data_IF_067885050674
#
_entry.id   IF_067885050674
#
_cell.length_a   1.000
_cell.length_b   1.000
_cell.length_c   1.000
_cell.angle_alpha   90.00
_cell.angle_beta   90.00
_cell.angle_gamma   90.00
#
_symmetry.space_group_name_H-M   'P 1'
#
loop_
_entity.id
_entity.type
_entity.pdbx_description
1 polymer ?
#
# COMPACT_ATOMS: atom_id res chain seq x y z
N UNK A 1 -5.83 0.71 -26.94
CA UNK A 1 -6.63 1.02 -26.22
C UNK A 1 -6.11 1.88 -25.23
N UNK A 2 -6.57 2.47 -24.86
CA UNK A 2 -5.64 3.82 -23.33
C UNK A 2 -5.75 2.59 -22.30
N UNK A 3 -4.09 3.13 -22.08
CA UNK A 3 -3.90 2.28 -20.81
C UNK A 3 -4.30 2.97 -19.45
N UNK A 4 -4.34 1.99 -18.23
CA UNK A 4 -4.42 3.24 -16.62
C UNK A 4 -3.78 4.15 -16.85
N UNK A 5 -2.06 4.03 -16.96
CA UNK A 5 -1.83 5.11 -16.94
C UNK A 5 -1.84 6.19 -17.60
N UNK A 6 -2.30 6.39 -19.26
CA UNK A 6 -2.35 7.16 -20.39
C UNK A 6 -3.76 7.62 -19.45
N UNK A 7 -4.89 6.91 -19.40
CA UNK A 7 -6.19 7.13 -18.54
C UNK A 7 -5.93 7.97 -17.57
N UNK A 8 -5.16 7.99 -16.61
CA UNK A 8 -4.50 8.98 -15.25
C UNK A 8 -4.35 9.96 -15.65
N UNK A 9 -3.16 10.21 -16.38
CA UNK A 9 -2.57 11.48 -17.26
C UNK A 9 -3.98 12.62 -18.11
N UNK A 10 -4.88 11.85 -19.10
CA UNK A 10 -6.04 12.19 -19.40
C UNK A 10 -6.91 12.90 -18.38
N UNK A 11 -7.35 12.39 -17.36
CA UNK A 11 -8.19 12.67 -16.24
C UNK A 11 -7.65 14.12 -15.80
N UNK A 12 -6.45 13.86 -15.22
CA UNK A 12 -5.99 15.09 -14.48
C UNK A 12 -5.10 16.32 -15.78
N UNK A 13 -5.75 15.66 -16.38
CA UNK A 13 -5.67 17.38 -18.27
C UNK A 13 -7.13 17.56 -18.14
N UNK A 14 -7.94 17.41 -17.71
CA UNK A 14 -9.78 17.15 -18.07
C UNK A 14 -9.87 16.72 -19.02
N UNK A 15 -9.23 15.91 -20.09
CA UNK A 15 -9.15 15.58 -21.41
C UNK A 15 -10.65 14.02 -21.42
N UNK A 16 -11.04 14.35 -22.28
CA UNK A 16 -12.42 13.15 -22.01
C UNK A 16 -11.83 12.11 -22.45
N UNK A 17 -12.24 11.03 -21.62
CA UNK A 17 -11.38 9.24 -21.60
C UNK A 17 -12.49 8.31 -21.84
N UNK A 18 -12.56 7.44 -22.57
CA UNK A 18 -13.77 6.97 -22.91
C UNK A 18 -14.64 5.48 -22.16
N UNK A 19 -13.82 5.74 -21.02
CA UNK A 19 -14.58 5.15 -19.35
C UNK A 19 -13.82 6.15 -18.95
N UNK A 20 -14.54 6.06 -17.23
CA UNK A 20 -13.68 6.66 -15.86
C UNK A 20 -12.87 5.61 -15.33
N UNK A 21 -11.66 6.05 -14.59
CA UNK A 21 -10.65 5.36 -14.21
C UNK A 21 -10.99 4.95 -12.41
N UNK A 22 -11.09 3.82 -12.47
CA UNK A 22 -11.43 3.57 -11.50
C UNK A 22 -9.73 3.09 -10.65
N UNK A 23 -9.35 3.41 -9.24
CA UNK A 23 -8.38 3.22 -8.18
C UNK A 23 -8.74 3.57 -7.03
N UNK A 24 -8.09 2.57 -6.19
CA UNK A 24 -8.35 3.17 -4.62
C UNK A 24 -7.01 3.46 -4.70
N UNK A 25 -6.78 4.74 -4.08
CA UNK A 25 -4.89 5.35 -3.75
C UNK A 25 -4.56 4.72 -1.95
N UNK A 26 -5.72 4.12 -1.48
CA UNK A 26 -5.37 3.38 -0.35
C UNK A 26 -6.14 5.14 0.97
N UNK A 27 -5.41 5.12 2.14
CA UNK A 27 -5.39 5.93 3.10
C UNK A 27 -6.39 4.96 4.38
N UNK A 28 -7.86 5.95 4.74
CA UNK A 28 -8.66 5.23 5.45
C UNK A 28 -9.57 4.20 4.71
N UNK A 29 -8.93 3.58 3.68
CA UNK A 29 -9.77 2.80 3.15
C UNK A 29 -8.25 1.87 2.36
N UNK A 30 -8.43 0.49 2.47
CA UNK A 30 -7.58 -0.23 1.58
C UNK A 30 -8.31 -0.92 -0.11
N UNK A 31 -7.47 -1.68 -0.38
CA UNK A 31 -7.85 -2.83 -1.70
C UNK A 31 -7.85 -4.06 -1.69
N UNK A 32 -7.53 -4.35 -0.64
CA UNK A 32 -7.35 -5.74 -0.24
C UNK A 32 -8.85 -6.25 0.25
N UNK A 33 -9.29 -7.45 -0.86
CA UNK A 33 -10.36 -8.34 0.13
C UNK A 33 -10.05 -9.65 0.07
N UNK A 34 -10.86 -10.43 0.73
CA UNK A 34 -10.53 -11.37 1.59
C UNK A 34 -10.50 -12.94 0.20
N UNK A 35 -11.11 -12.37 -1.17
CA UNK A 35 -11.18 -13.43 -1.98
C UNK A 35 -9.85 -13.03 -2.72
N UNK A 36 -9.23 -11.91 -2.84
CA UNK A 36 -7.78 -11.73 -3.45
C UNK A 36 -6.91 -12.19 -2.22
N UNK A 37 -7.15 -12.52 -1.43
CA UNK A 37 -6.21 -13.42 -0.39
C UNK A 37 -6.76 -14.62 -0.69
N UNK A 38 -7.74 -15.08 -0.72
CA UNK A 38 -7.40 -16.85 -1.00
C UNK A 38 -7.07 -16.94 -2.92
N UNK A 39 -7.32 -15.93 -3.39
CA UNK A 39 -6.87 -15.80 -5.15
C UNK A 39 -5.62 -16.49 -5.28
N UNK A 40 -4.69 -15.51 -4.66
CA UNK A 40 -3.45 -15.10 -4.37
C UNK A 40 -2.45 -15.99 -3.62
N UNK A 41 -3.13 -16.92 -2.43
CA UNK A 41 -2.72 -17.46 -1.07
C UNK A 41 -1.94 -16.65 -0.32
N UNK A 42 -1.94 -15.11 -0.52
CA UNK A 42 -1.08 -14.57 -0.05
C UNK A 42 -1.86 -13.60 1.23
N UNK A 43 -1.87 -13.70 2.20
CA UNK A 43 -2.65 -13.74 3.70
C UNK A 43 -2.34 -12.77 4.06
N UNK A 44 -3.52 -12.16 5.22
CA UNK A 44 -3.02 -11.35 6.42
C UNK A 44 -3.15 -12.13 7.61
N UNK A 45 -2.04 -12.02 8.80
CA UNK A 45 -1.52 -11.01 9.01
C UNK A 45 0.22 -11.23 8.00
N UNK A 46 0.35 -12.31 7.26
CA UNK A 46 1.75 -12.59 6.93
C UNK A 46 1.88 -11.35 5.64
N UNK A 47 1.23 -11.02 4.85
CA UNK A 47 1.52 -9.60 3.92
C UNK A 47 1.42 -8.54 4.58
N UNK A 48 1.85 -8.11 5.81
CA UNK A 48 2.57 -7.20 5.96
C UNK A 48 3.74 -7.15 6.97
N UNK A 49 4.72 -8.45 6.87
CA UNK A 49 5.62 -8.75 7.54
C UNK A 49 6.54 -9.18 6.09
N UNK A 50 6.22 -9.68 4.73
CA UNK A 50 7.18 -9.87 3.95
C UNK A 50 6.77 -9.15 2.90
N UNK A 51 7.79 -8.85 1.88
CA UNK A 51 7.65 -7.70 0.68
C UNK A 51 7.17 -8.57 -0.16
N UNK A 52 7.69 -9.62 -0.62
CA UNK A 52 6.83 -10.62 -1.74
C UNK A 52 5.16 -11.00 -1.62
N UNK A 53 4.95 -11.26 -0.35
CA UNK A 53 3.47 -11.56 -0.05
C UNK A 53 3.07 -9.93 0.01
N UNK A 54 3.45 -8.77 0.01
CA UNK A 54 2.72 -7.93 -0.17
C UNK A 54 2.77 -7.24 -1.84
N UNK A 55 4.09 -7.58 -2.53
CA UNK A 55 3.71 -7.49 -4.01
C UNK A 55 2.62 -8.17 -4.55
N UNK A 56 2.86 -9.85 -4.47
CA UNK A 56 1.88 -10.94 -5.28
C UNK A 56 0.40 -10.25 -4.76
N UNK A 57 -0.09 -10.18 -3.49
CA UNK A 57 -1.09 -9.54 -3.03
C UNK A 57 -1.47 -7.97 -4.25
N UNK A 58 -0.84 -7.07 -3.47
CA UNK A 58 -1.36 -5.97 -4.35
C UNK A 58 -1.32 -6.13 -6.43
N UNK A 59 -0.75 -7.08 -6.55
CA UNK A 59 -0.84 -7.49 -7.82
C UNK A 59 -2.12 -8.21 -8.51
N UNK A 60 -2.28 -9.45 -7.32
CA UNK A 60 -3.09 -10.45 -7.31
C UNK A 60 -4.78 -9.24 -7.97
N UNK A 61 -4.38 -8.16 -7.03
CA UNK A 61 -6.01 -7.50 -7.35
C UNK A 61 -6.22 -6.39 -8.43
N UNK A 62 -5.12 -6.07 -9.22
CA UNK A 62 -4.74 -5.74 -10.31
C UNK A 62 -5.19 -6.56 -11.29
N UNK A 63 -4.38 -8.05 -11.48
CA UNK A 63 -4.36 -8.62 -12.33
C UNK A 63 -6.08 -9.50 -12.10
N UNK A 64 -6.51 -9.66 -11.30
CA UNK A 64 -8.20 -10.06 -11.11
C UNK A 64 -9.33 -8.88 -11.36
N UNK A 65 -8.57 -7.86 -12.16
CA UNK A 65 -9.25 -6.46 -12.65
C UNK A 65 -10.01 -5.67 -11.43
N UNK A 66 -9.63 -5.89 -9.88
CA UNK A 66 -10.58 -4.68 -9.18
C UNK A 66 -10.36 -3.43 -8.85
N UNK A 67 -8.86 -2.72 -9.24
CA UNK A 67 -8.46 -1.76 -9.25
C UNK A 67 -7.46 -1.43 -10.42
N UNK A 68 -7.44 -0.15 -11.47
CA UNK A 68 -6.22 0.20 -12.06
C UNK A 68 -5.47 0.68 -11.61
N UNK A 69 -4.65 0.47 -10.52
CA UNK A 69 -3.50 0.78 -9.81
C UNK A 69 -3.10 -0.41 -9.24
N UNK A 70 -1.91 -0.45 -8.23
CA UNK A 70 -1.13 -1.14 -7.33
C UNK A 70 -1.04 -0.22 -5.91
N UNK A 71 -1.17 -0.64 -5.00
CA UNK A 71 -1.19 0.46 -3.65
C UNK A 71 -0.82 0.08 -2.87
N UNK A 72 0.64 0.07 -1.83
CA UNK A 72 1.12 -0.38 -1.01
C UNK A 72 1.25 0.84 0.33
N UNK A 73 1.46 0.72 1.70
CA UNK A 73 0.90 -0.40 2.52
C UNK A 73 -0.27 -0.60 2.28
N UNK A 74 -0.89 -1.97 2.98
CA UNK A 74 -2.18 -2.14 3.22
C UNK A 74 -2.94 -1.35 4.70
N UNK A 75 -1.95 -0.69 5.40
CA UNK A 75 -2.60 -0.14 6.53
C UNK A 75 -1.97 1.24 7.11
N UNK A 76 -2.45 1.96 8.03
CA UNK A 76 -1.53 3.00 8.43
C UNK A 76 -0.72 3.16 9.45
N UNK A 77 -0.37 2.45 9.97
CA UNK A 77 0.48 1.84 11.28
C UNK A 77 1.94 1.50 10.88
N UNK A 78 2.78 1.79 9.67
CA UNK A 78 3.85 1.40 9.85
C UNK A 78 4.92 2.45 10.22
N UNK A 79 4.40 3.67 9.94
CA UNK A 79 5.26 5.19 10.12
C UNK A 79 5.25 4.98 12.01
N UNK A 80 3.88 4.85 12.72
CA UNK A 80 3.60 4.59 14.39
C UNK A 80 4.51 3.82 14.76
N UNK A 81 4.74 2.60 14.07
CA UNK A 81 5.58 1.51 14.39
C UNK A 81 6.98 1.81 14.32
N UNK A 82 7.15 2.18 13.20
CA UNK A 82 8.57 3.11 13.54
C UNK A 82 9.32 3.94 14.11
N UNK A 83 8.31 4.92 14.59
CA UNK A 83 8.08 5.47 16.10
C UNK A 83 8.31 5.12 17.33
N UNK A 84 8.29 4.02 17.24
CA UNK A 84 7.65 3.13 18.18
C UNK A 84 6.33 2.80 19.06
N UNK A 85 5.38 2.93 18.19
CA UNK A 85 3.89 2.57 18.81
C UNK A 85 3.99 0.92 18.49
N UNK A 86 2.97 0.24 19.79
CA UNK A 86 2.83 -1.24 20.00
C UNK A 86 1.56 -0.92 18.37
N UNK A 87 1.50 -2.46 17.83
CA UNK A 87 0.56 -2.34 16.73
C UNK A 87 0.20 -4.10 16.60
N UNK A 88 -1.29 -3.89 16.85
CA UNK A 88 -2.05 -5.29 16.61
C UNK A 88 -1.69 -5.47 15.39
N UNK A 89 -1.04 -6.32 14.48
CA UNK A 89 -0.86 -6.90 13.19
C UNK A 89 -2.25 -7.16 12.33
N UNK A 90 -3.44 -7.14 13.34
CA UNK A 90 -4.84 -7.18 12.48
C UNK A 90 -5.27 -8.88 12.37
N UNK A 91 -5.82 -9.45 11.83
CA UNK A 91 -6.46 -11.04 11.41
C UNK A 91 -6.62 -11.12 9.82
N UNK A 92 -7.20 -12.00 9.10
CA UNK A 92 -6.96 -12.02 7.91
C UNK A 92 -8.55 -11.09 7.41
N UNK A 93 -9.26 -10.66 8.40
CA UNK A 93 -10.51 -9.97 8.16
C UNK A 93 -10.28 -8.62 8.48
N UNK A 94 -9.59 -8.20 9.59
CA UNK A 94 -9.16 -7.10 10.45
C UNK A 94 -7.30 -6.37 10.06
N UNK A 95 -7.77 -4.85 9.77
CA UNK A 95 -6.24 -4.50 9.49
C UNK A 95 -5.44 -3.98 10.67
N UNK A 96 -3.83 -3.91 10.38
CA UNK A 96 -2.90 -3.71 11.68
C UNK A 96 -3.48 -2.06 12.26
N UNK A 97 -3.63 -2.15 13.93
CA UNK A 97 -3.90 -1.27 14.54
C UNK A 97 -3.30 -0.63 15.33
N UNK A 98 -2.57 0.64 16.04
CA UNK A 98 -2.21 0.72 17.11
C UNK A 98 -2.96 0.45 18.22
N UNK A 99 -2.35 -0.06 19.33
CA UNK A 99 -2.61 -0.37 20.58
C UNK A 99 -2.63 0.68 21.45
N UNK A 100 -1.04 1.03 21.63
CA UNK A 100 -0.40 2.22 22.50
C UNK A 100 -0.05 3.23 22.01
N UNK A 101 -0.41 3.77 22.71
CA UNK A 101 0.06 5.68 22.44
C UNK A 101 1.33 5.93 23.12
N UNK A 102 2.48 6.29 21.83
CA UNK A 102 3.58 6.93 22.54
C UNK A 102 3.82 7.94 23.57
N UNK A 103 2.58 8.63 22.84
CA UNK A 103 2.76 10.06 23.57
C UNK A 103 1.34 10.81 24.34
N UNK A 104 1.07 11.35 25.37
CA UNK A 104 -0.37 11.02 25.93
C UNK A 104 -1.06 12.47 25.62
N UNK A 105 -0.13 13.56 24.86
CA UNK A 105 -0.11 15.09 24.26
C UNK A 105 0.46 15.04 23.04
N UNK A 106 -0.38 15.79 21.90
CA UNK A 106 0.30 16.51 20.80
C UNK A 106 1.64 17.33 20.84
N UNK A 107 1.57 17.79 22.18
CA UNK A 107 2.73 18.76 22.81
C UNK A 107 4.12 17.98 22.44
N UNK A 108 3.81 16.90 23.09
CA UNK A 108 5.62 15.86 23.39
C UNK A 108 5.47 15.08 21.88
N UNK A 109 5.11 15.43 20.55
CA UNK A 109 5.61 15.13 19.06
C UNK A 109 7.14 15.29 19.52
N UNK A 110 7.94 16.13 19.94
CA UNK A 110 9.31 15.89 20.36
C UNK A 110 10.59 15.17 20.40
N UNK A 111 9.45 13.82 21.23
CA UNK A 111 9.96 13.01 22.00
C UNK A 111 9.64 11.51 20.80
N UNK A 112 8.97 11.69 19.73
CA UNK A 112 9.01 10.92 18.54
C UNK A 112 10.23 10.42 18.05
N UNK A 113 10.45 8.94 17.93
CA UNK A 113 11.81 8.72 17.38
C UNK A 113 11.43 8.83 15.97
N UNK A 114 12.84 8.81 15.12
CA UNK A 114 13.11 9.00 13.72
C UNK A 114 12.57 8.24 13.07
N UNK A 115 11.88 8.01 11.82
CA UNK A 115 11.49 6.71 11.38
C UNK A 115 13.00 6.04 10.56
N UNK A 116 12.93 4.87 11.15
CA UNK A 116 14.55 4.08 10.74
C UNK A 116 13.15 3.18 9.21
N UNK A 117 14.06 3.65 7.94
CA UNK A 117 13.43 2.78 6.98
C UNK A 117 14.28 2.11 6.70
N UNK A 118 15.27 1.63 7.38
CA UNK A 118 16.61 0.18 7.31
C UNK A 118 15.89 -0.73 8.04
N UNK A 119 14.37 -0.70 8.94
CA UNK A 119 14.40 -1.20 9.38
C UNK A 119 13.05 -1.98 9.80
N UNK A 120 11.87 -2.73 10.45
CA UNK A 120 10.72 -3.12 10.98
C UNK A 120 9.90 -2.92 9.56
N UNK A 121 8.34 -2.86 9.41
CA UNK A 121 7.76 -2.90 8.54
C UNK A 121 7.53 -1.77 7.42
N UNK A 122 8.90 -0.55 7.53
CA UNK A 122 9.32 0.17 6.86
C UNK A 122 10.03 -0.37 5.68
N UNK A 123 11.42 -0.83 6.05
CA UNK A 123 12.05 -2.04 5.11
C UNK A 123 11.04 -2.36 4.28
N UNK A 124 9.98 -3.39 4.59
CA UNK A 124 9.37 -4.69 4.53
C UNK A 124 8.56 -3.61 3.16
N UNK A 125 7.99 -2.94 3.45
CA UNK A 125 7.31 -1.82 2.76
C UNK A 125 8.02 -1.27 1.14
N UNK A 126 9.44 -0.98 1.82
CA UNK A 126 10.19 -0.27 0.59
C UNK A 126 11.02 -1.02 0.08
N UNK A 127 10.98 -2.65 0.32
CA UNK A 127 11.39 -3.47 -0.55
C UNK A 127 9.82 -4.27 -1.34
N UNK A 128 9.27 -4.17 -0.96
CA UNK A 128 8.09 -4.71 -1.81
C UNK A 128 7.85 -3.21 -2.94
N UNK A 129 7.82 -2.39 -2.73
CA UNK A 129 7.43 -1.29 -3.55
C UNK A 129 9.07 -1.39 -5.08
N UNK A 130 10.52 -2.26 -4.57
CA UNK A 130 11.10 -2.51 -5.77
C UNK A 130 10.53 -3.71 -6.90
N UNK A 131 10.01 -4.49 -5.83
CA UNK A 131 9.41 -5.67 -6.64
C UNK A 131 8.11 -5.23 -7.08
N UNK A 132 7.38 -4.28 -6.88
CA UNK A 132 6.35 -3.70 -7.76
C UNK A 132 6.73 -2.93 -8.86
N UNK A 133 8.26 -1.83 -8.47
CA UNK A 133 8.70 -1.29 -10.04
C UNK A 133 9.02 -2.46 -10.45
N UNK A 134 9.62 -3.48 -10.54
CA UNK A 134 10.10 -4.48 -11.67
C UNK A 134 8.86 -4.99 -12.38
N UNK A 135 7.60 -5.06 -11.85
CA UNK A 135 6.75 -5.96 -12.11
C UNK A 135 5.27 -4.75 -12.88
N UNK A 136 5.48 -3.28 -12.23
CA UNK A 136 4.90 -2.56 -13.67
C UNK A 136 5.95 -2.14 -14.40
N UNK A 137 7.57 -2.22 -14.76
CA UNK A 137 8.57 -2.13 -15.93
C UNK A 137 8.34 -3.33 -16.49
N UNK A 138 7.56 -4.87 -15.97
CA UNK A 138 7.40 -5.90 -16.94
C UNK A 138 6.11 -5.97 -18.00
N UNK A 139 4.62 -4.96 -17.32
CA UNK A 139 3.87 -5.01 -18.05
C UNK A 139 3.92 -3.14 -18.96
N UNK A 140 5.51 -3.25 -18.96
CA UNK A 140 5.26 -1.72 -19.83
C UNK A 140 4.98 -0.12 -19.34
N UNK A 141 4.91 -0.43 -18.07
CA UNK A 141 4.28 0.87 -16.96
C UNK A 141 2.87 0.48 -17.28
N UNK A 142 1.97 0.03 -17.40
CA UNK A 142 0.93 0.28 -17.87
C UNK A 142 -0.42 0.48 -16.66
N UNK A 143 0.38 -0.19 -15.12
CA UNK A 143 -0.50 0.52 -14.17
C UNK A 143 0.20 1.64 -13.25
N UNK A 144 -1.56 1.97 -12.87
CA UNK A 144 -1.02 3.09 -11.87
C UNK A 144 -0.35 2.71 -10.63
N UNK A 145 0.66 3.93 -10.10
CA UNK A 145 1.17 3.35 -8.87
C UNK A 145 0.23 4.74 -8.06
N UNK A 146 0.79 4.04 -6.90
CA UNK A 146 -0.61 4.52 -5.85
C UNK A 146 0.13 4.12 -4.26
N UNK A 147 0.13 4.60 -2.92
CA UNK A 147 0.33 4.39 -1.59
C UNK A 147 -0.07 5.56 -0.66
N UNK A 148 -0.07 4.89 0.46
CA UNK A 148 -0.73 5.83 1.99
C UNK A 148 0.57 6.56 2.27
N UNK A 149 1.73 5.47 2.48
CA UNK A 149 2.99 5.45 3.70
C UNK A 149 3.81 7.08 2.82
N UNK A 150 4.31 7.49 3.59
CA UNK A 150 5.73 8.88 3.15
C UNK A 150 6.48 7.82 2.54
N UNK A 151 7.01 6.49 3.08
CA UNK A 151 7.55 5.71 2.58
C UNK A 151 7.21 5.29 1.10
N UNK A 152 6.19 6.09 0.41
CA UNK A 152 5.41 5.27 -0.80
C UNK A 152 6.31 6.77 -1.74
N UNK A 153 6.46 7.68 -1.41
CA UNK A 153 7.07 8.66 -1.96
C UNK A 153 8.60 8.58 -2.17
N UNK A 154 9.40 7.75 -2.15
CA UNK A 154 10.94 7.39 -1.57
C UNK A 154 11.11 6.61 -2.24
#
# INVERSE_FOLDING_TARGET
MLTPKDRLFLVFKGKSVGRPLCICPGGMMNMIIEEVMDLTGCKWPEAHMNPEIIANLAVGVYENGGFENVGVPFCMTVEAEAMRANVFLGTKITEPRVTDYIIDSVDKWRNLKNININGGRAKVVLDAIKILEEYIRKISGNCVKSGVSILSTA
#
